data_IF_922959224951
#
_entry.id   IF_922959224951
#
_cell.length_a   1.000
_cell.length_b   1.000
_cell.length_c   1.000
_cell.angle_alpha   90.00
_cell.angle_beta   90.00
_cell.angle_gamma   90.00
#
_symmetry.space_group_name_H-M   'P 1'
#
loop_
_entity.id
_entity.type
_entity.pdbx_description
1 polymer ?
#
# COMPACT_ATOMS: atom_id res chain seq x y z
N UNK A 1 -25.86 -28.58 -5.52
CA UNK A 1 -26.14 -28.07 -4.09
C UNK A 1 -24.64 -27.43 -3.51
N UNK A 2 -23.63 -28.48 -3.03
CA UNK A 2 -22.52 -27.67 -2.58
C UNK A 2 -21.94 -26.93 -3.74
N UNK A 3 -22.15 -27.67 -4.66
CA UNK A 3 -21.07 -27.10 -6.11
C UNK A 3 -21.62 -25.60 -6.35
N UNK A 4 -22.85 -25.41 -6.20
CA UNK A 4 -22.77 -24.18 -7.03
C UNK A 4 -22.34 -23.17 -6.10
N UNK A 5 -22.81 -23.20 -4.83
CA UNK A 5 -21.49 -22.74 -3.74
C UNK A 5 -20.43 -22.43 -4.22
N UNK A 6 -19.65 -23.39 -4.49
CA UNK A 6 -18.04 -23.04 -4.89
C UNK A 6 -17.98 -22.53 -6.40
N UNK A 7 -18.76 -23.02 -7.42
CA UNK A 7 -19.02 -22.49 -8.73
C UNK A 7 -18.92 -21.36 -8.87
N UNK A 8 -19.74 -20.78 -7.79
CA UNK A 8 -19.97 -19.51 -8.20
C UNK A 8 -18.95 -18.94 -7.17
N UNK A 9 -17.94 -18.61 -6.60
CA UNK A 9 -17.00 -18.31 -5.91
C UNK A 9 -15.47 -18.48 -6.27
N UNK A 10 -14.60 -17.82 -7.39
CA UNK A 10 -13.34 -18.12 -7.76
C UNK A 10 -12.11 -17.01 -6.66
N UNK A 11 -11.40 -17.51 -6.63
CA UNK A 11 -10.36 -17.10 -5.60
C UNK A 11 -10.03 -15.57 -6.82
N UNK A 12 -10.17 -14.78 -6.13
CA UNK A 12 -9.66 -13.47 -6.99
C UNK A 12 -8.59 -12.34 -6.60
N UNK A 13 -7.26 -12.71 -7.14
CA UNK A 13 -6.23 -11.93 -6.91
C UNK A 13 -6.33 -10.91 -7.24
N UNK A 14 -6.45 -10.13 -6.53
CA UNK A 14 -6.32 -8.12 -6.52
C UNK A 14 -4.69 -7.98 -6.03
N UNK A 15 -4.08 -7.93 -5.34
CA UNK A 15 -2.66 -7.70 -5.20
C UNK A 15 -1.80 -8.48 -4.87
N UNK A 16 -0.31 -8.37 -4.59
CA UNK A 16 0.61 -9.15 -4.05
C UNK A 16 1.04 -8.57 -3.16
N UNK A 17 1.55 -9.24 -2.05
CA UNK A 17 2.67 -8.71 -1.49
C UNK A 17 3.95 -7.92 -1.74
N UNK A 18 4.22 -6.33 -1.07
CA UNK A 18 4.91 -5.68 -2.15
C UNK A 18 5.24 -5.31 -2.90
N UNK A 19 3.54 -5.35 -3.84
CA UNK A 19 3.34 -4.84 -4.89
C UNK A 19 3.60 -3.49 -4.76
N UNK A 20 3.87 -2.78 -5.92
CA UNK A 20 4.09 -1.09 -6.36
C UNK A 20 3.14 -0.64 -6.28
N UNK A 21 2.89 0.40 -5.37
CA UNK A 21 1.73 1.44 -5.56
C UNK A 21 1.50 2.56 -6.17
N UNK A 22 2.74 3.64 -5.58
CA UNK A 22 3.33 4.90 -5.96
C UNK A 22 4.20 5.41 -5.21
N UNK A 23 4.73 6.43 -5.90
CA UNK A 23 5.95 7.18 -5.29
C UNK A 23 5.19 8.34 -4.61
N UNK A 24 5.41 8.49 -3.60
CA UNK A 24 5.22 10.03 -2.72
C UNK A 24 6.23 10.96 -2.49
N UNK A 25 5.81 11.84 -2.40
CA UNK A 25 7.27 12.69 -2.35
C UNK A 25 7.83 12.90 -1.09
N UNK A 26 9.21 13.03 -0.58
CA UNK A 26 9.96 13.32 -0.02
C UNK A 26 10.24 14.67 0.59
N UNK A 27 10.32 14.94 1.76
CA UNK A 27 11.02 16.54 1.65
C UNK A 27 11.60 16.66 2.90
N UNK A 28 13.16 17.30 2.39
CA UNK A 28 13.76 17.32 3.33
C UNK A 28 14.38 15.79 3.51
N UNK A 29 14.51 15.06 2.55
CA UNK A 29 14.77 13.97 2.61
C UNK A 29 16.44 13.17 1.91
N UNK A 30 16.71 12.49 1.99
CA UNK A 30 18.06 11.99 1.44
C UNK A 30 17.31 11.36 -0.03
N UNK A 31 15.96 11.29 -0.05
CA UNK A 31 15.51 10.91 -1.33
C UNK A 31 14.50 11.63 -1.86
N UNK A 32 14.54 11.87 -2.98
CA UNK A 32 13.04 12.92 -3.60
C UNK A 32 11.81 12.45 -3.52
N UNK A 33 11.78 10.86 -3.72
CA UNK A 33 10.58 9.98 -3.43
C UNK A 33 10.81 8.87 -2.97
N UNK A 34 9.55 8.22 -2.48
CA UNK A 34 9.46 7.24 -1.51
C UNK A 34 8.48 6.14 -2.15
N UNK A 35 9.11 4.94 -2.87
CA UNK A 35 8.49 3.78 -3.51
C UNK A 35 7.46 3.28 -2.13
N UNK A 36 6.75 3.01 -2.20
CA UNK A 36 4.86 2.59 -1.43
C UNK A 36 5.09 1.27 -2.10
N UNK A 37 4.66 0.15 -0.97
CA UNK A 37 4.36 -1.01 -1.14
C UNK A 37 3.40 -1.55 -0.30
N UNK A 38 2.34 -2.51 -0.89
CA UNK A 38 1.49 -3.75 -0.26
C UNK A 38 2.21 -3.86 0.68
N UNK A 39 1.48 -4.25 1.97
CA UNK A 39 2.15 -4.95 3.24
C UNK A 39 1.87 -6.16 3.50
N UNK A 40 0.45 -6.61 2.33
CA UNK A 40 0.48 -8.21 2.42
C UNK A 40 -0.58 -8.34 0.82
N UNK A 41 -0.21 -9.55 0.47
CA UNK A 41 -1.29 -10.37 -0.72
C UNK A 41 -2.86 -9.86 -0.32
N UNK A 42 -3.58 -10.16 -1.31
CA UNK A 42 -5.00 -9.80 -1.22
C UNK A 42 -5.60 -10.64 -2.09
N UNK A 43 -6.51 -11.67 -1.59
CA UNK A 43 -7.35 -12.96 -2.85
C UNK A 43 -8.34 -12.61 -1.64
N UNK A 44 -9.89 -12.67 -2.50
CA UNK A 44 -10.65 -12.96 -2.33
C UNK A 44 -11.51 -14.08 -2.87
N UNK A 45 -12.57 -14.46 -2.26
CA UNK A 45 -13.31 -15.25 -3.21
C UNK A 45 -14.74 -14.19 -3.91
N UNK A 46 -14.42 -13.90 -4.81
CA UNK A 46 -15.50 -13.55 -5.64
C UNK A 46 -16.28 -13.99 -6.57
N UNK A 47 -17.71 -13.76 -6.73
CA UNK A 47 -18.55 -14.01 -8.20
C UNK A 47 -18.18 -13.21 -9.29
N UNK A 48 -18.17 -13.89 -10.53
CA UNK A 48 -17.73 -13.24 -11.38
C UNK A 48 -18.31 -11.69 -11.56
N UNK A 49 -19.82 -11.73 -11.34
CA UNK A 49 -20.32 -10.27 -11.17
C UNK A 49 -19.95 -9.52 -10.35
N UNK A 50 -19.09 -9.96 -9.51
CA UNK A 50 -18.62 -8.89 -8.29
C UNK A 50 -17.59 -8.24 -8.94
N UNK A 51 -16.61 -9.42 -9.54
CA UNK A 51 -15.77 -8.62 -10.14
C UNK A 51 -15.62 -7.12 -10.60
N UNK A 52 -16.80 -6.75 -11.26
CA UNK A 52 -17.09 -5.54 -11.51
C UNK A 52 -17.73 -4.34 -10.59
N UNK A 53 -17.79 -4.93 -9.82
CA UNK A 53 -18.16 -3.67 -8.56
C UNK A 53 -17.07 -3.50 -7.40
N UNK A 54 -15.96 -4.38 -7.94
CA UNK A 54 -14.40 -3.86 -7.01
C UNK A 54 -14.61 -2.45 -7.05
N UNK A 55 -13.63 -1.79 -5.95
CA UNK A 55 -13.34 -0.39 -6.40
C UNK A 55 -11.83 -0.52 -5.18
N UNK A 56 -10.90 0.16 -5.29
CA UNK A 56 -9.85 -0.25 -4.62
C UNK A 56 -9.63 0.94 -4.37
N UNK A 57 -9.85 1.46 -3.28
CA UNK A 57 -9.06 2.70 -2.26
C UNK A 57 -7.83 3.06 -1.75
N UNK A 58 -6.90 4.13 -2.21
CA UNK A 58 -5.49 4.17 -1.71
C UNK A 58 -5.68 5.19 -0.93
N UNK A 59 -5.49 5.25 0.05
CA UNK A 59 -5.11 6.50 1.51
C UNK A 59 -3.82 6.53 1.90
N UNK A 60 -3.47 7.51 1.21
CA UNK A 60 -1.62 7.78 1.23
C UNK A 60 -1.59 9.40 1.34
N UNK A 61 -0.56 9.85 2.33
CA UNK A 61 -0.67 11.15 1.58
C UNK A 61 0.59 11.91 0.45
N UNK A 62 0.10 12.87 0.40
CA UNK A 62 0.98 13.41 -0.87
C UNK A 62 2.30 13.84 -0.69
N UNK A 63 2.75 14.01 0.59
CA UNK A 63 3.90 14.59 1.11
C UNK A 63 4.17 14.05 2.31
N UNK A 64 5.63 13.22 2.66
CA UNK A 64 6.23 12.93 3.87
C UNK A 64 7.32 13.72 4.42
N UNK A 65 7.33 13.25 5.80
CA UNK A 65 9.21 14.11 5.94
C UNK A 65 9.66 12.55 6.78
N UNK A 66 10.87 12.85 6.30
CA UNK A 66 11.34 11.68 7.06
C UNK A 66 12.35 12.20 8.29
N UNK A 67 12.48 11.21 9.48
CA UNK A 67 13.06 10.13 9.02
C UNK A 67 11.77 8.45 8.91
N UNK A 68 12.12 8.18 7.86
CA UNK A 68 11.10 7.10 7.30
C UNK A 68 11.96 5.33 7.24
N UNK A 69 11.30 4.20 8.27
CA UNK A 69 11.89 3.30 8.33
C UNK A 69 11.56 2.50 7.67
N UNK A 70 12.15 1.57 7.01
CA UNK A 70 11.61 0.38 6.27
C UNK A 70 10.99 -0.11 6.36
N UNK A 71 9.26 -0.45 5.98
CA UNK A 71 8.25 -1.59 6.46
C UNK A 71 7.15 -0.38 7.22
N UNK A 72 7.53 0.75 7.48
CA UNK A 72 6.87 1.82 8.13
C UNK A 72 5.57 1.63 7.55
N UNK A 73 4.03 2.02 8.34
CA UNK A 73 3.04 1.87 7.66
C UNK A 73 2.80 3.63 7.46
N UNK A 74 2.66 3.92 6.21
CA UNK A 74 2.11 5.30 5.21
C UNK A 74 1.05 5.26 5.08
N UNK A 75 -0.36 4.46 4.82
CA UNK A 75 -1.60 4.78 4.19
C UNK A 75 -2.06 3.41 4.66
N UNK A 76 -2.64 3.16 3.57
CA UNK A 76 -3.91 1.90 3.63
C UNK A 76 -4.11 1.71 2.19
N UNK A 77 -4.63 0.45 2.24
CA UNK A 77 -5.72 -0.11 0.76
C UNK A 77 -6.93 -0.16 1.20
N UNK A 78 -7.64 0.04 0.86
CA UNK A 78 -9.13 -0.76 0.78
C UNK A 78 -9.75 -1.55 -0.11
N UNK A 79 -10.65 -1.88 0.03
CA UNK A 79 -11.43 -2.60 -0.93
C UNK A 79 -12.95 -3.01 -0.70
N UNK A 80 -13.47 -2.16 -1.99
CA UNK A 80 -15.19 -2.00 -1.41
C UNK A 80 -15.54 -3.03 -2.58
N UNK A 81 -16.78 -3.61 -1.79
CA UNK A 81 -17.59 -4.31 -3.22
C UNK A 81 -19.17 -4.10 -2.49
N UNK A 82 -19.26 -3.54 -4.03
CA UNK A 82 -20.82 -2.25 -3.89
C UNK A 82 -20.87 -1.64 -3.18
N UNK A 83 -19.80 -0.78 -2.96
CA UNK A 83 -19.72 -0.01 -1.53
C UNK A 83 -19.86 -0.12 -0.36
N UNK A 84 -19.61 -1.36 -0.05
CA UNK A 84 -19.03 -1.79 1.22
C UNK A 84 -17.74 -2.89 1.25
N UNK A 85 -17.16 -2.01 2.06
CA UNK A 85 -15.60 -2.33 2.62
C UNK A 85 -15.69 -4.16 3.27
N UNK A 86 -15.00 -4.81 2.49
CA UNK A 86 -14.63 -6.17 2.37
C UNK A 86 -13.44 -6.41 2.76
N UNK A 87 -12.55 -5.18 2.63
CA UNK A 87 -10.76 -5.64 2.93
C UNK A 87 -9.97 -4.38 2.75
N UNK A 88 -9.26 -4.87 4.10
CA UNK A 88 -8.25 -3.16 3.55
C UNK A 88 -6.84 -3.76 4.47
N UNK A 89 -5.88 -3.05 3.94
CA UNK A 89 -4.81 -3.47 4.26
C UNK A 89 -3.43 -2.39 4.50
N UNK A 90 -2.84 -2.44 5.30
CA UNK A 90 -1.58 -1.54 5.57
C UNK A 90 -0.87 -1.37 4.18
N UNK A 91 -0.11 -0.19 3.86
CA UNK A 91 0.66 0.53 2.70
C UNK A 91 1.96 0.61 3.56
N UNK A 92 2.97 0.00 3.08
CA UNK A 92 4.00 0.65 3.98
C UNK A 92 5.07 0.83 3.16
N UNK A 93 6.26 1.33 3.68
CA UNK A 93 7.77 2.01 2.86
C UNK A 93 8.21 0.47 2.50
N UNK A 94 8.82 0.99 1.27
CA UNK A 94 10.31 -0.07 0.46
C UNK A 94 11.39 0.28 0.99
N UNK A 95 11.29 1.21 1.13
CA UNK A 95 12.74 2.00 1.75
C UNK A 95 12.79 2.44 2.94
N UNK A 96 14.33 2.67 3.32
CA UNK A 96 14.68 3.82 4.56
C UNK A 96 14.82 5.08 3.67
N UNK A 97 14.52 5.78 4.57
CA UNK A 97 14.82 7.63 3.92
C UNK A 97 15.09 7.82 4.89
N UNK A 98 16.12 8.93 5.00
CA UNK A 98 17.01 9.53 5.78
C UNK A 98 16.78 11.06 6.12
N UNK A 99 16.55 11.81 7.48
CA UNK A 99 16.79 13.40 6.78
C UNK A 99 17.91 13.75 6.35
N UNK A 100 17.77 14.81 5.76
CA UNK A 100 18.92 15.37 4.89
C UNK A 100 19.51 16.29 6.01
N UNK A 101 18.84 17.31 7.24
CA UNK A 101 19.11 17.83 7.69
C UNK A 101 20.85 17.02 8.88
N UNK A 102 20.00 15.65 8.74
CA UNK A 102 20.75 14.91 9.88
C UNK A 102 22.56 14.80 8.85
N UNK A 103 22.41 14.67 7.56
CA UNK A 103 23.34 14.83 7.18
C UNK A 103 24.44 16.10 7.21
N UNK A 104 23.75 17.20 7.08
CA UNK A 104 23.97 18.31 7.02
C UNK A 104 25.01 18.98 8.43
N UNK A 105 23.93 18.17 9.57
CA UNK A 105 24.56 18.54 10.95
C UNK A 105 25.67 17.59 10.90
N UNK A 106 25.87 15.99 10.47
CA UNK A 106 27.40 15.46 10.84
C UNK A 106 28.49 16.47 9.84
N UNK A 107 27.90 16.70 8.52
CA UNK A 107 28.88 17.62 7.64
C UNK A 107 29.22 19.05 8.34
N UNK A 108 28.72 19.55 9.23
CA UNK A 108 29.21 20.97 10.06
C UNK A 108 30.07 20.47 11.29
N UNK A 109 29.83 19.02 11.88
CA UNK A 109 30.29 18.91 13.34
C UNK A 109 31.82 18.27 12.87
N UNK A 110 32.14 18.17 11.38
CA UNK A 110 33.63 17.47 11.18
C UNK A 110 33.87 18.91 10.80
#
# INVERSE_FOLDING_TARGET
>A
LLDYGFDNYKPYFLYDEGQFIKNIKVEDGSKEYLPVVTNTSCILPLKEKEKENIKITIDLPEKITPPIKEGKVLGKISVYLNGKLIYASDLISKEEVKELNFFTKLKKSL
#
